data_IF_211977073382
#
_entry.id   IF_211977073382
#
_cell.length_a   1.000
_cell.length_b   1.000
_cell.length_c   1.000
_cell.angle_alpha   90.00
_cell.angle_beta   90.00
_cell.angle_gamma   90.00
#
_symmetry.space_group_name_H-M   'P 1'
#
loop_
_entity.id
_entity.type
_entity.pdbx_description
1 polymer ?
#
# COMPACT_ATOMS: atom_id res chain seq x y z
N UNK A 1 -9.29 4.49 10.76
CA UNK A 1 -10.28 4.54 10.10
C UNK A 1 -10.13 3.40 9.12
N UNK A 2 -10.87 2.25 8.64
CA UNK A 2 -10.91 2.26 7.28
C UNK A 2 -12.71 1.50 7.07
N UNK A 3 -12.35 1.37 5.87
CA UNK A 3 -13.90 1.19 5.24
C UNK A 3 -13.74 0.62 3.88
N UNK A 4 -14.05 -0.31 3.58
CA UNK A 4 -14.74 -2.05 2.80
C UNK A 4 -15.42 -1.32 1.52
N UNK A 5 -15.25 -1.58 0.86
CA UNK A 5 -16.35 -1.25 -0.81
C UNK A 5 -16.09 -2.73 -1.39
N UNK A 6 -17.10 -3.21 -2.41
CA UNK A 6 -17.01 -4.45 -2.93
C UNK A 6 -17.54 -3.92 -4.50
N UNK A 7 -16.46 -3.87 -5.66
CA UNK A 7 -17.19 -3.42 -7.29
C UNK A 7 -16.72 -4.32 -8.31
N UNK A 8 -17.66 -5.47 -8.13
CA UNK A 8 -17.23 -6.90 -8.57
C UNK A 8 -15.93 -7.55 -8.08
N UNK A 9 -15.31 -7.82 -9.45
CA UNK A 9 -14.10 -8.55 -8.66
C UNK A 9 -12.64 -7.64 -7.94
N UNK A 10 -13.28 -6.63 -8.05
CA UNK A 10 -12.14 -5.30 -7.35
C UNK A 10 -12.85 -4.94 -5.60
N UNK A 11 -11.93 -4.70 -4.64
CA UNK A 11 -12.29 -5.02 -3.30
C UNK A 11 -11.33 -3.48 -3.12
N UNK A 12 -12.24 -2.69 -2.84
CA UNK A 12 -11.38 -1.11 -2.25
C UNK A 12 -11.51 -1.05 -1.12
N UNK A 13 -10.05 -0.47 -0.33
CA UNK A 13 -10.53 -0.22 1.19
C UNK A 13 -9.95 1.39 1.41
N UNK A 14 -10.65 2.39 1.55
CA UNK A 14 -10.39 3.41 2.34
C UNK A 14 -10.15 3.32 3.37
N UNK A 15 -8.90 4.16 3.67
CA UNK A 15 -8.23 4.38 4.85
C UNK A 15 -7.84 5.63 4.85
N UNK A 16 -7.75 6.57 6.24
CA UNK A 16 -7.81 7.55 7.22
C UNK A 16 -7.33 7.89 8.17
N UNK A 17 -6.49 8.28 8.97
CA UNK A 17 -6.03 8.92 10.31
C UNK A 17 -7.42 9.36 10.78
N UNK A 18 -7.44 8.99 12.10
CA UNK A 18 -8.63 9.52 12.48
C UNK A 18 -8.76 10.38 13.56
N UNK A 19 -9.00 11.71 13.79
CA UNK A 19 -8.55 12.95 14.97
C UNK A 19 -10.15 13.40 15.55
N UNK A 20 -10.10 13.51 16.53
CA UNK A 20 -11.77 13.72 17.44
C UNK A 20 -12.92 13.12 16.81
N UNK A 21 -12.85 11.93 16.40
CA UNK A 21 -13.86 11.10 15.89
C UNK A 21 -14.13 11.68 14.42
N UNK A 22 -13.40 12.74 13.60
CA UNK A 22 -13.16 12.85 12.10
C UNK A 22 -12.09 12.25 11.22
N UNK A 23 -12.39 11.77 10.11
CA UNK A 23 -11.66 11.19 9.08
C UNK A 23 -10.49 12.71 8.54
N UNK A 24 -9.76 12.39 8.82
CA UNK A 24 -8.46 13.58 7.94
C UNK A 24 -8.29 12.64 7.03
N UNK A 25 -7.73 13.41 5.91
CA UNK A 25 -7.33 12.39 4.14
C UNK A 25 -7.20 11.26 3.94
N UNK A 26 -7.57 10.97 3.15
CA UNK A 26 -8.13 9.71 2.60
C UNK A 26 -7.33 8.83 1.29
N UNK A 27 -6.77 7.70 1.71
CA UNK A 27 -6.32 7.16 1.18
C UNK A 27 -7.02 6.21 0.89
N UNK A 28 -6.18 4.98 -0.40
CA UNK A 28 -7.19 3.41 -0.50
C UNK A 28 -6.52 3.11 -1.29
N UNK A 29 -6.03 1.59 -0.98
CA UNK A 29 -5.68 0.28 -1.66
C UNK A 29 -6.69 -0.32 -2.24
N UNK A 30 -6.10 -1.11 -3.28
CA UNK A 30 -7.44 -2.23 -4.23
C UNK A 30 -6.92 -3.87 -4.14
N UNK A 31 -7.99 -4.37 -4.26
CA UNK A 31 -7.39 -6.20 -4.43
C UNK A 31 -8.08 -6.36 -5.35
N UNK A 32 -7.70 -7.08 -6.38
CA UNK A 32 -8.17 -7.95 -7.41
C UNK A 32 -7.31 -8.72 -7.28
N UNK A 33 -8.18 -10.18 -7.46
CA UNK A 33 -7.12 -11.98 -7.78
C UNK A 33 -5.90 -11.93 -6.93
N UNK A 34 -6.23 -11.60 -5.67
CA UNK A 34 -4.77 -11.94 -5.26
C UNK A 34 -3.16 -10.86 -5.71
N UNK A 35 -3.82 -9.44 -5.97
CA UNK A 35 -2.93 -8.40 -6.69
C UNK A 35 -3.84 -7.27 -5.44
N UNK A 36 -2.70 -6.69 -4.73
CA UNK A 36 -2.78 -5.58 -4.29
C UNK A 36 -2.21 -4.04 -4.80
N UNK A 37 -2.93 -3.44 -5.06
CA UNK A 37 -2.85 -1.94 -5.91
C UNK A 37 -2.49 -0.81 -4.57
N UNK A 38 -1.62 -0.79 -4.67
CA UNK A 38 -0.66 0.25 -3.11
C UNK A 38 -0.94 -0.37 -2.33
N UNK A 39 -0.35 0.02 -0.72
CA UNK A 39 0.12 -0.82 0.29
C UNK A 39 -0.40 0.27 1.36
N UNK A 40 -0.56 1.25 1.03
CA UNK A 40 -1.28 2.54 2.31
C UNK A 40 -0.54 3.10 3.34
N UNK A 41 -0.72 4.26 3.88
CA UNK A 41 -0.30 4.68 4.96
C UNK A 41 0.92 3.70 6.16
N UNK A 42 2.08 4.02 6.66
CA UNK A 42 2.69 3.25 7.54
C UNK A 42 1.21 3.00 8.52
N UNK A 43 0.98 3.87 9.23
CA UNK A 43 0.17 4.47 10.39
C UNK A 43 -1.31 3.60 10.27
N UNK A 44 -1.55 2.52 9.46
CA UNK A 44 -2.71 1.53 8.92
C UNK A 44 -2.33 0.29 8.64
N UNK A 45 -1.05 -0.41 9.06
CA UNK A 45 0.11 -1.22 8.63
C UNK A 45 -1.13 -2.54 9.22
N UNK A 46 -1.40 -2.38 10.25
CA UNK A 46 -2.48 -3.24 11.06
C UNK A 46 -3.57 -3.91 10.02
N UNK A 47 -4.09 -3.13 9.50
CA UNK A 47 -5.21 -3.00 8.60
C UNK A 47 -5.01 -3.55 7.41
N UNK A 48 -3.97 -3.17 6.94
CA UNK A 48 -3.22 -3.48 5.37
C UNK A 48 -2.67 -5.44 5.55
N UNK A 49 -2.31 -5.54 7.06
CA UNK A 49 -1.42 -6.98 7.20
C UNK A 49 -3.02 -7.64 7.07
N UNK A 50 -4.14 -7.77 7.74
CA UNK A 50 -5.48 -7.96 7.55
C UNK A 50 -5.62 -8.28 6.20
N UNK A 51 -5.78 -7.35 5.59
CA UNK A 51 -6.29 -7.48 4.26
C UNK A 51 -5.42 -8.26 3.21
N UNK A 52 -4.31 -8.64 3.46
CA UNK A 52 -2.79 -9.37 2.51
C UNK A 52 -3.27 -10.80 3.04
N UNK A 53 -3.71 -10.91 4.54
CA UNK A 53 -3.67 -12.33 5.06
C UNK A 53 -5.60 -12.80 4.57
N UNK A 54 -6.68 -11.71 4.78
CA UNK A 54 -7.70 -12.67 4.28
C UNK A 54 -8.58 -12.79 2.97
N UNK A 55 -7.52 -11.90 1.98
CA UNK A 55 -7.85 -11.96 0.58
C UNK A 55 -6.73 -12.68 0.05
N UNK A 56 -5.61 -13.24 0.34
CA UNK A 56 -4.51 -13.95 -0.12
C UNK A 56 -4.00 -13.22 -0.96
N UNK A 57 -3.12 -12.10 -0.30
CA UNK A 57 -2.43 -11.25 -1.32
C UNK A 57 -1.44 -11.71 -1.73
N UNK A 58 -0.75 -11.97 -3.19
CA UNK A 58 0.41 -12.69 -3.35
C UNK A 58 1.43 -11.88 -3.76
N UNK A 59 0.80 -10.14 -4.95
CA UNK A 59 1.74 -9.84 -5.41
C UNK A 59 1.21 -8.37 -4.91
N UNK A 60 1.67 -7.27 -5.22
CA UNK A 60 1.56 -6.08 -5.02
C UNK A 60 1.99 -5.27 -6.15
N UNK A 61 2.04 -3.71 -6.93
CA UNK A 61 2.20 -2.68 -7.73
C UNK A 61 1.66 -1.55 -6.98
N UNK A 62 2.83 -0.76 -6.96
CA UNK A 62 2.44 0.94 -6.23
C UNK A 62 2.67 1.60 -7.41
N UNK A 63 1.76 2.44 -7.70
CA UNK A 63 0.98 3.62 -8.05
C UNK A 63 2.48 5.06 -8.40
N UNK A 64 3.06 4.74 -7.03
CA UNK A 64 3.99 5.75 -6.92
C UNK A 64 4.39 5.79 -5.30
N UNK A 65 5.82 7.11 -5.33
CA UNK A 65 6.28 6.80 -4.16
C UNK A 65 5.91 7.39 -2.70
N UNK A 66 4.89 7.90 -2.40
CA UNK A 66 4.47 8.64 -1.52
C UNK A 66 4.14 7.71 -0.29
N UNK A 67 4.00 8.18 0.98
CA UNK A 67 4.17 7.74 1.63
C UNK A 67 2.61 6.63 2.30
N UNK A 68 1.72 7.27 1.66
CA UNK A 68 0.12 6.61 1.98
C UNK A 68 -0.25 5.56 0.85
N UNK A 69 0.62 5.62 -0.56
CA UNK A 69 0.78 4.78 -1.27
C UNK A 69 1.52 3.19 -0.64
N UNK A 70 2.84 4.00 -1.21
CA UNK A 70 4.01 2.74 -0.51
C UNK A 70 4.45 2.43 0.68
N UNK A 71 3.42 3.23 1.86
CA UNK A 71 3.81 2.75 3.62
C UNK A 71 4.37 1.67 3.96
N UNK A 72 3.70 0.52 3.55
CA UNK A 72 3.72 -0.98 4.17
C UNK A 72 4.63 -1.90 2.98
N UNK A 73 5.37 -1.77 2.29
CA UNK A 73 6.06 -2.21 1.50
C UNK A 73 6.70 -3.45 2.38
N UNK A 74 7.65 -2.91 3.84
CA UNK A 74 7.96 -3.66 4.32
C UNK A 74 7.78 -4.83 5.39
N UNK A 75 6.18 -4.50 5.30
CA UNK A 75 5.42 -5.51 5.49
C UNK A 75 4.79 -6.42 4.77
N UNK A 76 5.24 -6.13 3.51
CA UNK A 76 4.96 -7.02 2.48
C UNK A 76 6.13 -7.49 1.96
N UNK A 77 7.64 -7.39 1.97
CA UNK A 77 8.50 -7.80 2.30
C UNK A 77 8.42 -9.00 3.27
N UNK A 78 8.14 -8.81 4.43
CA UNK A 78 8.53 -9.36 5.64
C UNK A 78 6.99 -11.11 5.24
N UNK A 79 6.09 -10.78 4.35
CA UNK A 79 5.22 -11.93 3.99
C UNK A 79 5.99 -12.44 2.94
N UNK A 80 7.05 -12.06 2.19
CA UNK A 80 7.60 -12.88 1.09
C UNK A 80 7.24 -11.92 -0.20
N UNK A 81 6.86 -10.87 0.15
CA UNK A 81 5.84 -10.01 -1.40
C UNK A 81 7.34 -9.26 -1.50
N UNK A 82 7.48 -8.92 -2.85
CA UNK A 82 8.28 -8.19 -3.78
C UNK A 82 7.03 -7.10 -4.28
N UNK A 83 6.90 -5.53 -3.66
CA UNK A 83 6.42 -4.45 -4.54
C UNK A 83 7.15 -4.30 -5.78
N UNK A 84 5.81 -4.21 -6.79
CA UNK A 84 6.30 -3.45 -7.92
C UNK A 84 6.34 -2.24 -8.20
N UNK A 85 7.31 -1.64 -9.01
CA UNK A 85 6.74 -0.26 -9.38
C UNK A 85 7.71 0.06 -10.60
N UNK A 86 7.07 1.33 -11.03
CA UNK A 86 7.85 2.16 -12.26
C UNK A 86 9.57 2.55 -11.90
N UNK A 87 9.80 2.13 -12.46
CA UNK A 87 11.70 2.02 -12.33
C UNK A 87 12.46 2.83 -11.79
N UNK A 88 11.82 4.36 -12.32
CA UNK A 88 11.80 5.81 -11.30
C UNK A 88 11.70 6.05 -10.14
N UNK A 89 10.67 5.39 -9.57
CA UNK A 89 10.04 5.12 -8.00
C UNK A 89 10.84 4.34 -7.61
N UNK A 90 11.82 3.63 -7.18
CA UNK A 90 12.07 2.54 -7.12
C UNK A 90 13.01 2.76 -5.91
N UNK A 91 14.15 3.98 -6.12
CA UNK A 91 14.97 4.55 -4.96
C UNK A 91 14.15 4.90 -4.08
N UNK A 92 13.51 6.26 -4.25
CA UNK A 92 12.69 6.74 -2.96
C UNK A 92 11.58 5.83 -2.56
N UNK A 93 11.15 4.77 -2.87
CA UNK A 93 10.70 3.75 -2.18
C UNK A 93 11.64 2.64 -1.15
N UNK A 94 12.58 2.34 -1.59
CA UNK A 94 13.62 1.09 -1.03
C UNK A 94 14.45 2.26 -0.14
N UNK A 95 14.37 3.43 0.21
CA UNK A 95 14.90 4.38 1.02
C UNK A 95 13.91 5.41 0.84
N UNK A 96 12.99 5.46 2.23
CA UNK A 96 12.08 6.58 1.92
C UNK A 96 12.10 7.76 3.02
N UNK A 97 12.02 8.88 2.30
CA UNK A 97 12.09 10.04 3.00
C UNK A 97 10.57 10.92 2.91
N UNK A 98 9.77 10.95 4.33
CA UNK A 98 9.06 12.29 4.53
C UNK A 98 9.88 13.59 5.34
N UNK A 99 9.76 14.69 4.14
CA UNK A 99 10.26 15.90 4.59
C UNK A 99 9.20 16.58 5.24
N UNK A 100 7.86 16.52 5.33
CA UNK A 100 6.82 17.14 5.81
C UNK A 100 6.77 16.80 6.95
N UNK A 101 6.40 17.46 7.92
CA UNK A 101 6.04 17.25 9.12
C UNK A 101 4.49 16.58 9.11
N UNK A 102 3.61 17.41 8.75
CA UNK A 102 2.22 17.04 8.65
C UNK A 102 2.02 15.88 8.03
N UNK A 103 2.59 15.29 6.74
CA UNK A 103 2.51 14.09 6.66
C UNK A 103 3.03 12.99 7.06
N UNK A 104 4.19 12.93 8.31
CA UNK A 104 4.33 12.06 9.15
C UNK A 104 3.79 11.44 10.27
N UNK A 105 2.56 12.88 10.69
CA UNK A 105 2.36 12.89 11.88
C UNK A 105 0.69 11.86 11.22
N UNK A 106 0.35 12.82 9.61
CA UNK A 106 -0.92 11.78 9.21
C UNK A 106 -0.85 10.38 8.52
N UNK A 107 0.30 10.04 8.55
CA UNK A 107 0.88 8.91 7.67
C UNK A 107 1.51 8.10 8.11
N UNK A 108 2.65 8.35 8.85
CA UNK A 108 3.65 7.60 9.31
C UNK A 108 5.08 7.86 8.72
N UNK A 109 6.00 6.87 8.79
CA UNK A 109 7.31 6.91 8.56
C UNK A 109 7.65 5.82 8.11
N UNK A 110 7.36 5.21 6.54
CA UNK A 110 7.55 3.93 6.23
C UNK A 110 9.14 3.54 6.46
N UNK A 111 9.22 2.09 6.65
CA UNK A 111 10.74 1.57 6.57
C UNK A 111 10.84 1.01 5.29
N UNK A 112 12.64 1.05 5.33
CA UNK A 112 13.37 1.04 3.85
C UNK A 112 12.87 -0.66 3.49
N UNK A 113 12.54 -0.97 2.52
CA UNK A 113 12.18 -2.00 2.02
C UNK A 113 12.84 -2.49 0.76
N UNK A 114 12.61 -3.44 0.02
CA UNK A 114 13.20 -4.25 -0.86
C UNK A 114 11.55 -3.57 -2.53
N UNK A 115 12.24 -3.41 -3.56
CA UNK A 115 10.94 -2.71 -4.69
C UNK A 115 11.77 -3.41 -5.76
N UNK A 116 10.90 -3.90 -7.52
CA UNK A 116 11.51 -4.14 -8.04
C UNK A 116 10.47 -3.41 -9.13
N UNK A 117 11.16 -3.93 -10.53
CA UNK A 117 11.03 -2.95 -11.31
C UNK A 117 9.47 -3.48 -11.95
N UNK A 118 8.71 -2.99 -12.16
CA UNK A 118 7.34 -3.81 -13.10
C UNK A 118 7.41 -3.92 -14.35
N UNK A 119 7.44 -4.56 -14.90
CA UNK A 119 7.01 -4.66 -16.64
C UNK A 119 6.17 -4.26 -17.16
N UNK A 120 6.00 -4.24 -18.15
CA UNK A 120 4.71 -3.94 -18.80
C UNK A 120 3.72 -4.44 -19.30
N UNK A 121 4.13 -6.03 -18.21
CA UNK A 121 2.52 -6.74 -17.89
C UNK A 121 2.84 -7.48 -16.65
N UNK A 122 1.32 -7.78 -16.18
CA UNK A 122 1.99 -8.69 -14.72
C UNK A 122 0.61 -9.95 -14.93
N UNK A 123 0.40 -10.93 -14.49
CA UNK A 123 -0.32 -11.74 -14.77
C UNK A 123 -0.52 -12.19 -13.38
N UNK A 124 -2.12 -12.10 -13.14
CA UNK A 124 -2.72 -12.72 -11.98
C UNK A 124 -3.71 -13.99 -11.69
N UNK A 125 -3.87 -15.02 -11.03
CA UNK A 125 -4.26 -16.32 -11.30
C UNK A 125 -5.48 -16.82 -12.52
N UNK A 126 -6.29 -15.28 -12.12
CA UNK A 126 -7.12 -15.24 -13.52
C UNK A 126 -7.18 -14.00 -14.85
N UNK A 127 -6.66 -13.70 -14.68
CA UNK A 127 -5.75 -12.58 -15.18
C UNK A 127 -4.53 -12.06 -15.82
#
# INVERSE_FOLDING_TARGET
MIIASDHGEVRYFRMALTLFGRALYWTGVYVVDGLLIDSGPPNMRRHVARVVDELGVRQCVTTHHHEDHSGNHALLNASGIVPLAHARGIANMATPRVDDLYRRITWGMPAPARVAALGEELETPAH
#
